data_IF_076456388129
#
_entry.id   IF_076456388129
#
_cell.length_a   1.000
_cell.length_b   1.000
_cell.length_c   1.000
_cell.angle_alpha   90.00
_cell.angle_beta   90.00
_cell.angle_gamma   90.00
#
_symmetry.space_group_name_H-M   'P 1'
#
loop_
_entity.id
_entity.type
_entity.pdbx_description
1 polymer ?
#
# COMPACT_ATOMS: atom_id res chain seq x y z
N UNK A 1 67.29 12.29 -2.80
CA UNK A 1 66.23 12.24 -1.66
C UNK A 1 64.91 12.05 -2.09
N UNK A 2 64.76 10.77 -2.53
CA UNK A 2 63.74 10.63 -3.59
C UNK A 2 61.63 10.93 -2.86
N UNK A 3 61.25 11.79 -3.42
CA UNK A 3 59.98 12.12 -3.15
C UNK A 3 58.89 11.16 -3.41
N UNK A 4 59.68 9.63 -3.63
CA UNK A 4 58.58 8.59 -4.00
C UNK A 4 58.37 7.63 -2.71
N UNK A 5 58.89 7.82 -1.65
CA UNK A 5 58.90 7.14 -0.51
C UNK A 5 57.42 7.35 0.16
N UNK A 6 57.28 8.81 0.17
CA UNK A 6 55.65 9.28 1.10
C UNK A 6 54.26 8.58 0.82
N UNK A 7 54.31 8.44 -0.78
CA UNK A 7 52.86 8.17 -1.45
C UNK A 7 53.06 6.99 -0.63
N UNK A 8 53.79 5.75 -0.79
CA UNK A 8 53.59 4.09 -0.28
C UNK A 8 53.34 4.06 1.28
N UNK A 9 53.69 4.94 2.06
CA UNK A 9 53.59 5.00 3.27
C UNK A 9 51.89 5.74 3.84
N UNK A 10 51.68 6.26 3.48
CA UNK A 10 49.99 6.92 3.39
C UNK A 10 49.14 6.10 2.66
N UNK A 11 49.40 5.15 1.59
CA UNK A 11 48.08 3.98 1.45
C UNK A 11 48.71 2.72 2.36
N UNK A 12 49.96 2.44 2.69
CA UNK A 12 49.64 0.90 3.36
C UNK A 12 48.78 1.67 4.82
N UNK A 13 48.48 2.67 5.73
CA UNK A 13 47.64 2.97 6.52
C UNK A 13 46.37 3.28 6.04
N UNK A 14 46.03 3.89 4.80
CA UNK A 14 44.64 3.50 4.38
C UNK A 14 44.20 2.38 4.19
N UNK A 15 44.88 1.05 4.20
CA UNK A 15 44.59 -0.39 3.69
C UNK A 15 44.56 -0.83 5.09
N UNK A 16 44.98 -0.32 6.39
CA UNK A 16 44.78 -1.17 7.63
C UNK A 16 44.00 -1.17 8.23
N UNK A 17 43.20 -0.02 7.77
CA UNK A 17 41.40 0.33 8.60
C UNK A 17 40.43 -0.25 8.16
N UNK A 18 40.85 -1.25 7.27
CA UNK A 18 39.70 -2.49 6.84
C UNK A 18 39.10 -3.28 7.49
N UNK A 19 40.14 -3.63 8.76
CA UNK A 19 39.53 -4.53 9.46
C UNK A 19 39.13 -4.62 10.92
N UNK A 20 38.30 -3.36 11.34
CA UNK A 20 37.52 -2.87 12.34
C UNK A 20 36.02 -2.37 11.64
N UNK A 21 35.33 -3.48 10.78
CA UNK A 21 34.08 -3.36 10.69
C UNK A 21 33.07 -3.03 12.33
N UNK A 22 33.18 -2.05 12.16
CA UNK A 22 32.64 -1.48 13.77
C UNK A 22 30.94 -1.90 13.41
N UNK A 23 30.98 -2.99 14.32
CA UNK A 23 29.13 -3.50 14.44
C UNK A 23 27.95 -2.34 14.41
N UNK A 24 28.77 -1.43 15.32
CA UNK A 24 27.94 -0.26 15.36
C UNK A 24 27.50 0.52 14.38
N UNK A 25 28.49 1.03 13.75
CA UNK A 25 28.43 1.57 11.91
C UNK A 25 27.80 0.64 11.26
N UNK A 26 27.84 -0.80 11.19
CA UNK A 26 26.52 -1.33 10.72
C UNK A 26 24.82 -1.55 10.83
N UNK A 27 24.98 -1.56 12.36
CA UNK A 27 23.68 -1.56 13.29
C UNK A 27 22.88 0.07 12.90
N UNK A 28 23.96 0.95 12.95
CA UNK A 28 23.04 2.53 12.47
C UNK A 28 22.71 2.29 11.04
N UNK A 29 23.59 2.03 10.13
CA UNK A 29 23.71 1.78 8.38
C UNK A 29 22.23 1.02 8.17
N UNK A 30 21.45 -0.22 9.01
CA UNK A 30 20.74 -0.61 8.83
C UNK A 30 19.12 0.05 8.96
N UNK A 31 19.35 0.52 10.40
CA UNK A 31 18.24 1.60 10.89
C UNK A 31 17.95 2.48 9.95
N UNK A 32 18.92 3.40 9.20
CA UNK A 32 18.69 4.58 8.67
C UNK A 32 18.13 3.91 7.30
N UNK A 33 18.67 2.72 6.79
CA UNK A 33 18.39 2.24 5.49
C UNK A 33 16.55 1.87 5.47
N UNK A 34 16.37 0.93 7.02
CA UNK A 34 15.27 0.55 7.21
C UNK A 34 13.89 1.55 7.40
N UNK A 35 14.56 2.84 7.72
CA UNK A 35 13.47 3.85 8.51
C UNK A 35 13.25 4.64 6.71
N UNK A 36 14.55 4.89 5.91
CA UNK A 36 14.29 4.97 4.33
C UNK A 36 13.25 4.79 3.46
N UNK A 37 13.33 3.35 3.67
CA UNK A 37 12.31 2.23 3.04
C UNK A 37 10.97 2.09 3.64
N UNK A 38 11.15 2.75 5.01
CA UNK A 38 9.62 2.85 5.91
C UNK A 38 8.78 3.82 4.94
N UNK A 39 9.64 4.84 4.92
CA UNK A 39 9.31 6.48 4.17
C UNK A 39 9.07 6.09 2.92
N UNK A 40 9.34 5.50 2.43
CA UNK A 40 9.07 5.36 0.56
C UNK A 40 7.77 4.03 0.90
N UNK A 41 7.43 3.64 1.60
CA UNK A 41 7.18 2.36 1.51
C UNK A 41 5.67 2.31 0.89
N UNK A 42 5.14 3.37 0.98
CA UNK A 42 3.14 3.44 0.43
C UNK A 42 3.67 3.78 -1.08
N UNK A 43 4.92 4.21 -1.62
CA UNK A 43 5.02 4.70 -2.65
C UNK A 43 5.83 3.48 -3.32
N UNK A 44 6.27 2.89 -3.04
CA UNK A 44 7.06 1.19 -3.98
C UNK A 44 6.30 0.49 -3.81
N UNK A 45 5.38 0.32 -2.80
CA UNK A 45 3.79 -0.75 -2.96
C UNK A 45 3.16 0.03 -4.24
N UNK A 46 2.96 1.09 -4.01
CA UNK A 46 2.24 1.74 -5.65
C UNK A 46 2.89 1.73 -6.62
N UNK A 47 4.54 1.45 -7.06
CA UNK A 47 5.50 1.23 -7.79
C UNK A 47 4.93 -0.67 -8.72
N UNK A 48 5.18 -1.02 -6.90
CA UNK A 48 5.16 -2.88 -7.54
C UNK A 48 3.84 -2.91 -7.75
N UNK A 49 2.56 -2.56 -7.44
CA UNK A 49 1.11 -2.62 -7.69
C UNK A 49 1.04 -2.48 -9.33
N UNK A 50 1.52 -1.15 -9.49
CA UNK A 50 1.58 -0.83 -11.02
C UNK A 50 2.03 -1.46 -11.98
N UNK A 51 3.16 -2.35 -11.71
CA UNK A 51 4.21 -3.40 -12.39
C UNK A 51 3.10 -4.77 -12.61
N UNK A 52 2.51 -4.95 -11.27
CA UNK A 52 2.30 -5.96 -11.39
C UNK A 52 0.71 -6.03 -12.00
N UNK A 53 -0.01 -4.96 -11.94
CA UNK A 53 -1.17 -4.45 -12.66
C UNK A 53 -1.02 -4.54 -14.41
N UNK A 54 0.21 -4.28 -14.64
CA UNK A 54 0.07 -4.18 -16.48
C UNK A 54 1.16 -5.45 -16.78
N UNK A 55 1.28 -6.29 -16.06
CA UNK A 55 1.63 -7.92 -16.57
C UNK A 55 0.19 -8.71 -16.02
N UNK A 56 -0.15 -8.82 -15.06
CA UNK A 56 -1.22 -9.05 -14.78
C UNK A 56 -2.49 -9.26 -15.67
N UNK A 57 -2.71 -7.52 -16.56
CA UNK A 57 -4.11 -7.28 -16.83
C UNK A 57 -5.48 -6.67 -16.04
N UNK A 58 -4.77 -6.50 -14.95
CA UNK A 58 -5.77 -6.54 -13.40
C UNK A 58 -6.03 -5.08 -13.22
N UNK A 59 -7.44 -4.52 -14.08
CA UNK A 59 -8.10 -3.44 -13.94
C UNK A 59 -8.00 -2.93 -12.68
N UNK A 60 -8.65 -3.51 -11.54
CA UNK A 60 -9.09 -3.55 -10.34
C UNK A 60 -7.67 -2.62 -9.76
N UNK A 61 -6.32 -2.95 -9.87
CA UNK A 61 -5.24 -2.42 -9.17
C UNK A 61 -5.11 -1.07 -9.54
N UNK A 62 -5.35 -1.08 -11.34
CA UNK A 62 -5.23 0.46 -12.03
C UNK A 62 -6.71 1.62 -11.30
N UNK A 63 -7.08 1.29 -10.87
CA UNK A 63 -7.99 1.83 -10.15
C UNK A 63 -8.16 1.94 -8.96
N UNK A 64 -7.42 1.31 -8.24
CA UNK A 64 -6.93 1.52 -7.23
C UNK A 64 -5.93 3.14 -6.76
N UNK A 65 -4.92 2.26 -7.78
CA UNK A 65 -3.82 3.38 -8.13
C UNK A 65 -4.43 4.68 -8.28
N UNK A 66 -5.44 4.77 -9.37
CA UNK A 66 -5.97 6.42 -9.52
C UNK A 66 -6.12 7.27 -8.34
N UNK A 67 -7.22 6.17 -7.21
CA UNK A 67 -7.21 6.76 -5.76
C UNK A 67 -6.14 6.99 -5.25
N UNK A 68 -4.98 6.11 -4.73
CA UNK A 68 -3.87 5.99 -4.55
C UNK A 68 -3.22 7.08 -4.63
N UNK A 69 -2.87 7.52 -5.64
CA UNK A 69 -1.64 8.04 -6.62
C UNK A 69 -2.15 9.59 -6.64
N UNK A 70 -3.33 9.67 -6.98
CA UNK A 70 -3.76 11.12 -7.48
C UNK A 70 -4.53 11.43 -6.84
N UNK A 71 -6.04 10.99 -5.91
CA UNK A 71 -6.84 11.48 -4.76
C UNK A 71 -6.49 12.09 -3.63
N UNK A 72 -6.05 10.69 -3.31
CA UNK A 72 -5.26 10.45 -1.85
C UNK A 72 -4.60 11.73 -1.82
N UNK A 73 -3.46 12.21 -2.19
CA UNK A 73 -2.58 13.30 -2.35
C UNK A 73 -3.25 14.61 -2.66
N UNK A 74 -4.21 14.67 -3.39
CA UNK A 74 -4.94 15.57 -3.90
C UNK A 74 -5.98 16.53 -2.61
N UNK A 75 -6.51 15.25 -1.67
CA UNK A 75 -7.35 15.46 -0.71
C UNK A 75 -6.30 15.82 0.12
N UNK A 76 -5.24 15.33 0.07
CA UNK A 76 -4.26 15.20 1.71
C UNK A 76 -3.77 17.30 1.84
N UNK A 77 -3.43 17.51 0.35
CA UNK A 77 -2.92 18.83 0.18
C UNK A 77 -4.19 19.89 0.69
N UNK A 78 -5.05 19.53 -0.04
CA UNK A 78 -6.68 20.13 0.13
C UNK A 78 -6.56 20.40 1.71
N UNK A 79 -6.86 19.40 2.18
CA UNK A 79 -6.80 19.51 3.70
C UNK A 79 -5.91 20.11 4.51
N UNK A 80 -4.74 20.16 4.05
CA UNK A 80 -3.49 20.66 4.66
C UNK A 80 -3.87 22.05 4.78
N UNK A 81 -4.07 22.70 3.55
CA UNK A 81 -3.95 23.91 3.39
C UNK A 81 -5.78 24.43 3.97
N UNK A 82 -6.28 23.72 4.25
CA UNK A 82 -7.36 24.71 5.17
C UNK A 82 -6.90 24.24 6.58
N UNK A 83 -6.73 23.30 6.79
CA UNK A 83 -5.92 23.43 8.41
C UNK A 83 -5.18 24.30 8.53
N UNK A 84 -3.94 24.84 7.54
CA UNK A 84 -3.11 25.98 7.82
C UNK A 84 -4.22 27.51 8.22
N UNK A 85 -5.28 27.26 7.40
CA UNK A 85 -6.32 28.96 7.48
C UNK A 85 -6.74 28.77 8.53
N UNK A 86 -7.11 27.32 9.39
CA UNK A 86 -8.05 27.90 10.72
C UNK A 86 -6.68 27.61 11.76
N UNK A 87 -5.12 27.47 11.39
CA UNK A 87 -4.37 27.32 12.52
C UNK A 87 -4.56 26.04 13.42
N UNK A 88 -5.17 25.09 12.95
CA UNK A 88 -4.68 23.60 13.03
C UNK A 88 -3.89 23.05 12.63
N UNK A 89 -2.65 23.46 11.38
CA UNK A 89 -1.70 22.65 11.05
C UNK A 89 -0.80 22.54 12.42
N UNK A 90 -0.10 21.30 12.48
CA UNK A 90 2.16 22.04 13.29
C UNK A 90 3.22 22.04 12.39
N UNK A 91 4.08 22.56 13.23
CA UNK A 91 5.05 22.16 12.27
C UNK A 91 5.44 20.79 12.01
N UNK A 92 6.14 20.33 11.45
CA UNK A 92 6.59 18.54 10.63
C UNK A 92 7.56 18.94 10.18
N UNK A 93 8.82 18.10 10.53
CA UNK A 93 10.03 18.07 9.66
C UNK A 93 10.04 17.45 8.63
N UNK A 94 10.60 17.74 7.79
CA UNK A 94 10.78 17.06 6.33
C UNK A 94 11.06 15.80 6.27
N UNK A 95 11.87 15.14 7.21
CA UNK A 95 11.91 13.76 7.24
C UNK A 95 10.54 13.31 7.29
N UNK A 96 9.73 13.53 7.60
CA UNK A 96 8.24 13.18 7.73
C UNK A 96 7.43 12.90 6.16
N UNK A 97 7.94 14.02 5.27
CA UNK A 97 7.55 14.38 4.50
C UNK A 97 7.63 12.95 3.32
N UNK A 98 7.23 12.23 2.75
CA UNK A 98 7.09 10.99 1.59
C UNK A 98 7.95 11.17 0.88
N UNK A 99 8.23 12.50 0.04
CA UNK A 99 9.09 13.21 -0.93
C UNK A 99 9.85 13.68 -0.04
N UNK A 100 11.13 13.01 0.15
CA UNK A 100 12.50 13.96 0.36
C UNK A 100 12.48 15.38 -0.68
N UNK A 101 12.04 16.60 -0.35
CA UNK A 101 12.81 17.66 -1.31
C UNK A 101 14.14 17.62 -1.50
N UNK A 102 14.71 17.50 -2.56
CA UNK A 102 16.31 17.93 -2.84
C UNK A 102 16.63 18.76 -2.36
N UNK A 103 18.11 18.64 -1.44
CA UNK A 103 18.32 19.70 -0.40
C UNK A 103 18.97 20.43 -1.81
N UNK A 104 18.00 21.60 -1.67
CA UNK A 104 17.80 23.33 -2.48
C UNK A 104 19.32 23.53 -1.89
N UNK A 105 20.57 23.64 -2.81
CA UNK A 105 21.50 24.61 -2.63
C UNK A 105 21.65 25.36 -1.81
N UNK A 106 20.38 25.94 -1.25
CA UNK A 106 20.53 27.37 -0.05
C UNK A 106 20.93 26.84 1.17
N UNK A 107 21.73 27.25 1.72
CA UNK A 107 22.56 27.11 2.62
C UNK A 107 22.14 27.84 4.03
N UNK A 108 20.83 27.83 4.24
CA UNK A 108 20.00 27.96 5.05
C UNK A 108 19.94 27.46 6.63
N UNK A 109 20.79 27.03 7.48
CA UNK A 109 20.55 25.69 8.38
C UNK A 109 19.71 25.58 9.36
N UNK A 110 18.54 26.45 8.94
CA UNK A 110 17.12 26.09 9.53
C UNK A 110 16.10 25.24 8.71
N UNK A 111 16.33 23.95 9.28
CA UNK A 111 15.51 23.10 8.68
C UNK A 111 14.48 23.06 8.40
N UNK A 112 13.87 23.10 7.01
CA UNK A 112 12.42 23.67 6.47
C UNK A 112 11.53 22.91 7.19
N UNK A 113 10.58 24.00 7.99
CA UNK A 113 9.74 22.79 8.79
C UNK A 113 8.38 23.08 7.82
N UNK A 114 7.39 22.06 7.57
CA UNK A 114 6.39 22.39 7.01
C UNK A 114 5.27 22.42 7.95
N UNK A 115 4.36 23.40 8.40
CA UNK A 115 2.72 23.38 8.77
C UNK A 115 1.76 22.40 7.89
N UNK A 116 1.76 21.14 8.18
CA UNK A 116 0.87 20.14 8.21
C UNK A 116 0.11 19.63 9.50
N UNK A 117 -1.45 18.86 9.37
CA UNK A 117 -1.99 18.23 10.00
C UNK A 117 -1.64 17.14 9.95
N UNK A 118 -1.72 16.53 8.98
CA UNK A 118 -0.96 14.98 8.85
C UNK A 118 -0.35 15.21 7.49
N UNK A 119 0.70 14.26 7.03
CA UNK A 119 1.49 13.58 5.73
C UNK A 119 0.90 13.11 5.25
N UNK A 120 1.50 13.24 3.90
CA UNK A 120 0.89 12.19 2.65
C UNK A 120 0.90 11.25 3.23
N UNK A 121 2.09 10.46 3.63
CA UNK A 121 2.62 8.95 3.86
C UNK A 121 1.13 8.50 4.61
N UNK A 122 0.85 9.38 5.86
CA UNK A 122 -0.22 8.34 6.83
C UNK A 122 -1.67 8.45 5.51
N UNK A 123 -2.19 9.83 5.20
CA UNK A 123 -3.19 9.42 4.08
C UNK A 123 -3.27 8.20 3.30
N UNK A 124 -1.93 8.16 2.39
CA UNK A 124 -1.97 7.13 1.45
C UNK A 124 -2.07 5.85 2.45
N UNK A 125 -1.18 5.42 3.68
CA UNK A 125 -1.17 4.60 4.33
C UNK A 125 -2.69 3.82 4.76
N UNK A 126 -3.33 4.78 5.57
CA UNK A 126 -4.61 4.66 6.28
C UNK A 126 -5.39 4.54 4.60
N UNK A 127 -5.64 4.97 3.28
CA UNK A 127 -6.42 4.67 2.28
C UNK A 127 -6.29 3.33 2.12
N UNK A 128 -5.13 2.94 1.71
CA UNK A 128 -4.46 1.20 1.31
C UNK A 128 -5.25 0.82 2.27
N UNK A 129 -4.92 0.82 3.74
CA UNK A 129 -5.45 -0.87 4.60
C UNK A 129 -7.11 -0.61 4.79
N UNK A 130 -7.23 0.86 4.74
CA UNK A 130 -9.02 1.05 4.37
C UNK A 130 -9.85 0.22 3.12
N UNK A 131 -9.51 0.47 2.15
CA UNK A 131 -9.42 -0.52 0.92
C UNK A 131 -9.59 -1.78 0.70
N UNK A 132 -7.98 -2.50 1.60
CA UNK A 132 -8.13 -3.62 1.37
C UNK A 132 -9.24 -4.51 2.71
N UNK A 133 -9.56 -3.69 3.88
CA UNK A 133 -10.37 -4.30 4.66
C UNK A 133 -11.81 -4.01 3.95
N UNK A 134 -11.96 -3.32 3.06
CA UNK A 134 -12.79 -3.38 2.29
C UNK A 134 -13.48 -4.45 1.43
N UNK A 135 -12.70 -4.42 0.87
CA UNK A 135 -11.94 -5.76 -0.22
C UNK A 135 -12.79 -7.16 0.19
N UNK A 136 -11.87 -6.97 1.58
CA UNK A 136 -11.72 -8.23 2.21
C UNK A 136 -13.54 -8.70 2.70
N UNK A 137 -13.44 -7.68 3.04
CA UNK A 137 -14.96 -7.73 3.88
C UNK A 137 -16.55 -8.10 2.79
N UNK A 138 -15.99 -7.19 1.71
CA UNK A 138 -17.17 -7.93 0.27
C UNK A 138 -16.80 -9.12 0.02
N UNK A 139 -15.77 -9.36 -0.06
CA UNK A 139 -15.46 -11.31 -0.59
C UNK A 139 -16.11 -11.98 0.50
N UNK A 140 -16.08 -12.16 1.77
CA UNK A 140 -16.19 -12.81 2.99
C UNK A 140 -17.85 -12.52 2.54
N UNK A 141 -18.45 -11.89 2.69
CA UNK A 141 -19.66 -11.51 2.43
C UNK A 141 -20.32 -11.88 1.15
N UNK A 142 -19.55 -12.31 0.41
CA UNK A 142 -20.24 -12.92 -0.80
C UNK A 142 -20.74 -13.71 -0.81
N UNK A 143 -22.23 -14.09 -1.48
CA UNK A 143 -22.66 -15.86 -1.37
C UNK A 143 -22.19 -16.57 -1.85
N UNK A 144 -22.59 -18.08 -1.46
CA UNK A 144 -22.27 -19.04 -2.52
C UNK A 144 -22.45 -19.43 -4.03
N UNK A 145 -21.95 -19.67 -4.65
CA UNK A 145 -22.76 -19.60 -6.38
C UNK A 145 -24.34 -20.53 -5.91
N UNK A 146 -24.85 -19.88 -6.67
CA UNK A 146 -26.67 -20.54 -6.70
C UNK A 146 -26.12 -21.66 -8.14
N UNK A 147 -26.75 -22.93 -8.17
CA UNK A 147 -26.61 -23.72 -8.99
C UNK A 147 -27.92 -24.72 -9.07
N UNK A 148 -28.42 -24.36 -10.27
CA UNK A 148 -29.70 -25.01 -10.54
C UNK A 148 -29.85 -26.87 -10.35
N UNK A 149 -30.07 -27.61 -9.88
CA UNK A 149 -30.00 -28.85 -9.50
C UNK A 149 -28.79 -29.52 -9.19
N UNK A 150 -28.12 -29.19 -8.35
CA UNK A 150 -26.44 -29.48 -7.99
C UNK A 150 -26.45 -31.05 -7.57
N UNK A 151 -25.72 -31.84 -8.11
CA UNK A 151 -25.48 -33.27 -7.24
C UNK A 151 -25.10 -33.30 -6.01
N UNK A 152 -25.33 -34.15 -5.17
CA UNK A 152 -24.70 -34.15 -3.79
C UNK A 152 -23.18 -33.98 -3.62
N UNK A 153 -22.56 -34.44 -4.35
CA UNK A 153 -20.83 -34.07 -4.74
C UNK A 153 -20.36 -32.53 -4.65
N UNK A 154 -21.55 -32.18 -5.94
CA UNK A 154 -21.41 -30.78 -5.91
C UNK A 154 -21.79 -29.72 -5.11
N UNK A 155 -22.80 -29.52 -4.42
CA UNK A 155 -22.84 -29.48 -2.76
C UNK A 155 -22.02 -29.12 -2.16
N UNK A 156 -21.42 -30.65 -1.92
CA UNK A 156 -20.28 -30.22 -0.70
C UNK A 156 -19.35 -29.75 -1.03
N UNK A 157 -18.51 -29.89 -2.42
CA UNK A 157 -17.60 -29.15 -3.01
C UNK A 157 -17.75 -27.76 -2.98
N UNK A 158 -18.61 -26.80 -2.87
CA UNK A 158 -19.43 -25.76 -3.23
C UNK A 158 -19.34 -25.05 -2.16
N UNK A 159 -19.29 -25.69 -0.89
CA UNK A 159 -19.83 -26.05 0.59
C UNK A 159 -18.34 -25.18 0.86
N UNK A 160 -17.58 -26.61 0.98
CA UNK A 160 -16.30 -26.42 0.98
C UNK A 160 -15.18 -25.29 0.54
N UNK A 161 -15.50 -25.15 -0.82
CA UNK A 161 -14.71 -23.85 -1.32
C UNK A 161 -14.98 -22.97 -0.45
N UNK A 162 -16.42 -22.37 -0.24
CA UNK A 162 -17.03 -21.45 0.59
C UNK A 162 -16.32 -20.99 1.66
N UNK A 163 -16.44 -22.22 2.71
CA UNK A 163 -16.51 -22.43 3.71
C UNK A 163 -14.31 -21.73 4.07
N UNK A 164 -13.44 -22.41 2.68
CA UNK A 164 -12.15 -22.39 2.73
C UNK A 164 -11.86 -20.52 2.02
N UNK A 165 -12.68 -20.25 1.65
CA UNK A 165 -12.36 -18.74 0.75
C UNK A 165 -12.62 -17.60 2.06
N UNK A 166 -13.88 -18.03 3.09
CA UNK A 166 -14.38 -17.40 4.56
C UNK A 166 -13.76 -17.14 5.04
N UNK A 167 -12.51 -18.41 5.22
CA UNK A 167 -12.05 -18.25 6.68
C UNK A 167 -10.47 -17.78 6.07
N UNK A 168 -10.29 -17.61 4.66
CA UNK A 168 -9.15 -17.12 4.14
C UNK A 168 -9.07 -15.24 4.59
N UNK A 169 -10.22 -14.79 4.24
CA UNK A 169 -10.96 -13.90 4.26
C UNK A 169 -10.59 -13.37 5.57
N UNK A 170 -10.69 -13.87 6.76
CA UNK A 170 -10.81 -13.71 8.16
C UNK A 170 -9.48 -13.45 8.67
N UNK A 171 -8.46 -14.82 8.07
CA UNK A 171 -7.27 -14.54 8.34
C UNK A 171 -6.81 -13.22 7.63
N UNK A 172 -6.78 -13.17 6.43
CA UNK A 172 -6.19 -11.46 5.79
C UNK A 172 -6.72 -10.79 6.67
N UNK A 173 -7.94 -10.29 6.96
CA UNK A 173 -8.72 -8.96 7.58
C UNK A 173 -7.65 -8.71 8.86
N UNK A 174 -7.53 -10.32 10.06
CA UNK A 174 -6.85 -9.73 10.92
C UNK A 174 -5.68 -9.32 10.43
N UNK A 175 -4.45 -10.07 9.77
CA UNK A 175 -3.35 -9.82 9.40
C UNK A 175 -3.10 -7.97 8.97
N UNK A 176 -4.04 -8.24 8.10
CA UNK A 176 -4.07 -6.89 7.34
C UNK A 176 -4.14 -5.38 8.98
N UNK A 177 -5.29 -5.93 9.54
CA UNK A 177 -5.29 -4.88 10.70
C UNK A 177 -4.15 -4.64 11.65
N UNK A 178 -3.87 -6.26 11.85
CA UNK A 178 -2.42 -5.96 12.72
C UNK A 178 -1.16 -5.08 12.01
N UNK A 179 -0.65 -5.22 10.79
CA UNK A 179 0.04 -4.24 10.44
C UNK A 179 -0.25 -3.33 9.84
N UNK A 180 -1.70 -2.59 10.08
CA UNK A 180 -1.83 -1.35 9.79
C UNK A 180 -1.74 -0.58 11.08
N UNK A 181 -2.35 -1.17 12.05
CA UNK A 181 -1.91 -1.08 13.36
C UNK A 181 -0.31 -0.85 14.08
N UNK A 182 -0.05 -1.74 13.50
CA UNK A 182 1.72 -1.77 13.73
C UNK A 182 2.40 -0.32 12.91
N UNK A 183 1.80 -0.17 11.66
CA UNK A 183 2.72 0.92 10.96
C UNK A 183 1.99 2.19 11.32
N UNK A 184 1.06 2.61 11.98
CA UNK A 184 0.39 4.01 12.22
C UNK A 184 1.03 3.90 13.77
N UNK A 185 0.98 2.97 14.72
CA UNK A 185 2.14 3.02 16.18
C UNK A 185 3.53 3.35 15.70
N UNK A 186 4.46 2.63 14.81
CA UNK A 186 5.56 2.80 14.66
C UNK A 186 5.77 4.67 13.81
N UNK A 187 4.08 5.26 13.34
CA UNK A 187 4.49 6.28 13.21
C UNK A 187 4.24 7.38 13.66
N UNK A 188 2.84 7.42 14.96
CA UNK A 188 2.38 7.91 15.80
C UNK A 188 3.94 8.03 17.14
N UNK A 189 4.91 7.01 16.96
CA UNK A 189 5.68 6.94 17.73
C UNK A 189 7.28 7.87 17.24
N UNK A 190 7.26 8.14 15.86
CA UNK A 190 8.14 8.90 15.11
C UNK A 190 7.83 10.66 15.48
N UNK A 191 6.69 10.60 15.90
CA UNK A 191 6.44 12.21 16.27
C UNK A 191 5.95 13.28 14.75
N UNK A 192 5.84 12.35 13.93
CA UNK A 192 5.70 12.78 12.62
C UNK A 192 3.97 13.56 12.77
N UNK A 193 3.60 12.55 12.81
CA UNK A 193 1.80 13.07 12.84
C UNK A 193 0.94 12.33 13.87
N UNK A 194 0.91 13.65 14.99
CA UNK A 194 0.43 14.30 15.88
C UNK A 194 -0.95 13.84 16.30
N UNK A 195 -2.05 14.50 16.83
CA UNK A 195 -3.56 14.36 16.81
C UNK A 195 -4.35 14.34 15.10
N UNK A 196 -3.27 14.54 14.40
CA UNK A 196 -3.13 14.60 13.12
C UNK A 196 -4.07 13.06 12.34
N UNK A 197 -3.26 12.18 12.77
CA UNK A 197 -3.49 10.91 13.10
C UNK A 197 -4.86 10.13 13.14
N UNK A 198 -5.73 10.71 13.77
CA UNK A 198 -6.76 10.03 14.10
C UNK A 198 -7.55 10.81 12.87
N UNK A 199 -7.71 12.01 12.63
CA UNK A 199 -8.15 12.97 11.90
C UNK A 199 -8.08 11.84 10.14
N UNK A 200 -6.58 11.47 10.23
CA UNK A 200 -6.29 11.34 8.75
C UNK A 200 -6.75 9.84 8.48
N UNK A 201 -6.97 9.08 10.04
CA UNK A 201 -7.63 7.77 9.95
C UNK A 201 -9.16 7.50 9.85
N UNK A 202 -9.55 8.80 9.81
CA UNK A 202 -10.99 8.67 9.88
C UNK A 202 -11.26 9.17 8.20
N UNK A 203 -10.63 10.25 7.67
CA UNK A 203 -11.08 10.62 6.43
C UNK A 203 -10.68 9.35 5.56
N UNK A 204 -9.15 9.43 5.65
CA UNK A 204 -8.85 8.35 4.60
C UNK A 204 -9.50 6.69 4.42
N UNK A 205 -9.58 6.42 6.09
CA UNK A 205 -10.58 5.32 6.38
C UNK A 205 -11.84 5.52 5.44
N UNK A 206 -12.93 6.29 5.94
CA UNK A 206 -13.89 6.50 4.88
C UNK A 206 -13.83 6.62 3.41
N UNK A 207 -12.47 7.58 3.18
CA UNK A 207 -12.46 7.23 1.33
C UNK A 207 -12.31 6.12 1.02
N UNK A 208 -11.00 5.21 1.23
CA UNK A 208 -10.75 4.44 0.95
C UNK A 208 -11.97 3.21 0.99
N UNK A 209 -12.90 3.51 2.13
CA UNK A 209 -13.94 2.75 2.12
C UNK A 209 -14.92 2.84 1.06
N UNK A 210 -15.42 4.06 0.39
CA UNK A 210 -16.01 4.78 -0.18
C UNK A 210 -15.67 5.09 -1.56
N UNK A 211 -14.65 4.69 -1.78
CA UNK A 211 -13.40 4.27 -3.07
C UNK A 211 -13.75 3.03 -3.49
N UNK A 212 -13.55 1.92 -2.51
CA UNK A 212 -14.11 0.66 -3.30
C UNK A 212 -15.61 -0.02 -3.65
N UNK A 213 -16.69 0.93 -2.45
CA UNK A 213 -17.83 0.47 -2.74
C UNK A 213 -17.92 1.62 -4.13
N UNK A 214 -17.76 2.57 -4.37
CA UNK A 214 -18.05 3.15 -5.26
C UNK A 214 -17.94 2.13 -6.58
N UNK A 215 -16.89 1.61 -6.87
CA UNK A 215 -16.69 0.87 -7.69
C UNK A 215 -16.76 -0.36 -7.51
N UNK A 216 -17.62 -1.01 -6.50
CA UNK A 216 -18.10 -2.56 -6.67
C UNK A 216 -19.43 -2.14 -6.94
N UNK A 217 -20.21 -1.32 -7.11
CA UNK A 217 -21.26 -0.90 -7.43
C UNK A 217 -21.89 -1.81 -8.49
N UNK A 218 -21.27 -1.14 -9.87
CA UNK A 218 -22.11 -1.87 -11.31
C UNK A 218 -21.43 -3.60 -11.63
N UNK A 219 -20.54 -4.09 -10.79
CA UNK A 219 -19.26 -4.92 -11.23
C UNK A 219 -19.10 -6.16 -10.58
N UNK A 220 -19.96 -6.13 -9.47
CA UNK A 220 -20.09 -7.52 -8.76
C UNK A 220 -18.52 -7.38 -8.27
N UNK A 221 -18.09 -6.30 -7.58
CA UNK A 221 -17.05 -6.04 -6.86
C UNK A 221 -15.45 -7.02 -7.91
N UNK A 222 -15.59 -6.82 -8.99
CA UNK A 222 -14.33 -7.23 -9.80
C UNK A 222 -13.78 -6.59 -10.15
N UNK A 223 -14.12 -4.93 -10.35
CA UNK A 223 -13.70 -3.73 -10.44
C UNK A 223 -12.92 -3.52 -9.42
N UNK A 224 -13.27 -4.02 -8.26
CA UNK A 224 -12.52 -3.52 -6.76
C UNK A 224 -11.68 -4.09 -6.23
N UNK A 225 -11.71 -5.61 -6.75
CA UNK A 225 -11.19 -7.00 -6.27
C UNK A 225 -9.63 -6.89 -6.36
N UNK A 226 -8.51 -5.97 -5.87
CA UNK A 226 -7.00 -6.28 -5.49
C UNK A 226 -6.74 -7.66 -5.73
N UNK A 227 -7.59 -8.45 -4.83
CA UNK A 227 -6.86 -9.65 -4.61
C UNK A 227 -7.11 -10.93 -5.49
N UNK A 228 -8.14 -10.36 -6.59
CA UNK A 228 -8.27 -11.19 -7.35
C UNK A 228 -9.14 -12.51 -7.51
N UNK A 229 -9.59 -12.29 -6.25
CA UNK A 229 -10.37 -13.91 -5.73
C UNK A 229 -11.67 -13.23 -6.69
N UNK A 230 -12.87 -12.23 -6.61
CA UNK A 230 -13.67 -12.37 -7.58
C UNK A 230 -13.45 -12.27 -8.89
N UNK A 231 -12.32 -12.44 -9.57
CA UNK A 231 -12.51 -12.57 -10.79
C UNK A 231 -12.19 -13.87 -11.38
N UNK A 232 -11.44 -14.44 -10.27
CA UNK A 232 -11.22 -15.86 -10.42
C UNK A 232 -12.38 -16.82 -10.11
N UNK A 233 -13.59 -16.29 -9.88
CA UNK A 233 -14.84 -17.03 -9.22
C UNK A 233 -15.49 -16.79 -10.62
N UNK A 234 -15.88 -17.87 -10.81
CA UNK A 234 -16.82 -18.26 -12.56
C UNK A 234 -17.86 -17.44 -11.85
N UNK A 235 -18.73 -16.87 -12.72
CA UNK A 235 -20.69 -15.69 -12.85
C UNK A 235 -21.08 -16.85 -12.58
N UNK A 236 -22.10 -17.09 -11.46
CA UNK A 236 -23.48 -17.82 -11.33
C UNK A 236 -23.51 -18.69 -12.77
N UNK A 237 -23.70 -17.80 -13.91
CA UNK A 237 -24.46 -17.61 -15.28
C UNK A 237 -23.39 -18.62 -15.68
N UNK A 238 -22.37 -18.70 -15.61
CA UNK A 238 -21.42 -19.95 -16.02
C UNK A 238 -21.69 -21.41 -15.80
N UNK A 239 -21.93 -21.57 -14.47
CA UNK A 239 -22.53 -22.87 -13.65
C UNK A 239 -23.93 -23.31 -13.98
N UNK A 240 -24.85 -22.08 -14.91
CA UNK A 240 -26.04 -22.39 -14.95
C UNK A 240 -25.84 -23.48 -16.21
N UNK A 241 -24.88 -24.71 -16.78
CA UNK A 241 -25.63 -25.45 -17.64
C UNK A 241 -25.76 -25.24 -18.86
N UNK A 242 -25.15 -23.93 -19.73
CA UNK A 242 -24.99 -24.43 -21.37
C UNK A 242 -23.94 -24.92 -21.55
N UNK A 243 -23.79 -26.15 -22.31
CA UNK A 243 -22.51 -26.58 -22.94
C UNK A 243 -21.77 -25.07 -23.49
N UNK A 244 -20.34 -24.81 -23.10
CA UNK A 244 -19.62 -23.91 -23.83
C UNK A 244 -18.70 -24.92 -24.76
N UNK A 245 -19.64 -25.14 -25.67
CA UNK A 245 -19.26 -25.61 -27.26
C UNK A 245 -18.37 -24.70 -27.63
N UNK A 246 -17.09 -24.85 -27.60
CA UNK A 246 -16.10 -24.41 -28.95
C UNK A 246 -16.60 -24.86 -30.05
N UNK A 247 -18.02 -23.91 -31.02
CA UNK A 247 -18.05 -24.71 -32.32
C UNK A 247 -17.27 -23.93 -32.53
N UNK A 248 -16.69 -24.54 -33.96
CA UNK A 248 -15.58 -24.48 -34.62
C UNK A 248 -16.13 -23.36 -35.75
N UNK A 249 -15.77 -22.39 -36.25
CA UNK A 249 -16.71 -21.27 -36.55
C UNK A 249 -16.40 -22.03 -38.28
N UNK A 250 -17.33 -22.00 -39.00
CA UNK A 250 -17.45 -23.10 -40.17
C UNK A 250 -17.03 -21.26 -41.20
N UNK A 251 -15.52 -21.08 -41.85
CA UNK A 251 -15.55 -20.29 -42.42
C UNK A 251 -16.58 -20.14 -43.39
N UNK A 252 -16.97 -19.29 -43.95
CA UNK A 252 -18.26 -19.00 -45.31
C UNK A 252 -17.50 -18.11 -46.01
#
# INVERSE_FOLDING_TARGET
>A
MSLEGYILYGRMIEMATLANIDLFGIISDIKIFLYAGFQTLPLTMAGTLLILSLFTGNFAIIFFLIGYLIFVPAITTGINILANMVNMAGPVDEICNTILSYPSFDTSPTGQTENVLFTHWMGMTVFLFSYLIANAVKLYKLPPPKVTNPSQAMKNSINQKTTLRKSQMIICMIMISLVALLFIMIRVNSGCDRWGTAVAAIVFGLFGWGWFELLSVKNNARLSDIFGIANRLLPPDALANQPMGCFPQENK
#
